data_IF_515899970812
#
_entry.id   IF_515899970812
#
_cell.length_a   1.000
_cell.length_b   1.000
_cell.length_c   1.000
_cell.angle_alpha   90.00
_cell.angle_beta   90.00
_cell.angle_gamma   90.00
#
_symmetry.space_group_name_H-M   'P 1'
#
loop_
_entity.id
_entity.type
_entity.pdbx_description
1 polymer ?
#
# COMPACT_ATOMS: atom_id res chain seq x y z
N UNK A 1 -0.37 -18.46 43.89
CA UNK A 1 -0.86 -17.51 42.65
C UNK A 1 0.57 -17.16 42.27
N UNK A 2 0.38 -17.19 41.16
CA UNK A 2 1.33 -16.10 40.50
C UNK A 2 1.02 -14.29 39.77
N UNK A 3 1.69 -13.76 40.47
CA UNK A 3 0.85 -12.22 40.18
C UNK A 3 1.80 -11.26 39.12
N UNK A 4 1.13 -11.50 37.96
CA UNK A 4 1.77 -10.91 36.89
C UNK A 4 1.52 -9.08 36.83
N UNK A 5 2.37 -8.79 37.04
CA UNK A 5 2.51 -7.40 36.58
C UNK A 5 2.80 -6.96 35.30
N UNK A 6 1.55 -6.36 35.30
CA UNK A 6 1.67 -6.33 33.59
C UNK A 6 1.62 -4.26 33.81
N UNK A 7 2.45 -3.55 33.44
CA UNK A 7 2.52 -2.51 32.90
C UNK A 7 1.91 -1.73 32.66
N UNK A 8 0.58 -1.41 32.04
CA UNK A 8 -0.56 -0.61 31.73
C UNK A 8 0.37 0.59 30.96
N UNK A 9 1.13 1.30 31.06
CA UNK A 9 1.41 2.76 30.99
C UNK A 9 3.13 2.26 30.28
N UNK A 10 3.33 0.94 29.87
CA UNK A 10 4.73 0.59 28.99
C UNK A 10 4.06 0.73 27.57
N UNK A 11 4.41 1.47 26.55
CA UNK A 11 4.44 1.07 25.38
C UNK A 11 5.03 -0.32 24.92
N UNK A 12 4.36 -1.28 24.01
CA UNK A 12 4.89 -2.39 23.81
C UNK A 12 5.48 -2.51 22.43
N UNK A 13 6.50 -2.64 21.99
CA UNK A 13 7.27 -2.35 20.41
C UNK A 13 7.20 -3.94 20.01
N UNK A 14 6.68 -4.19 19.00
CA UNK A 14 6.46 -5.44 18.15
C UNK A 14 7.41 -5.29 16.50
N UNK A 15 7.89 -5.90 16.23
CA UNK A 15 7.98 -5.43 14.61
C UNK A 15 7.31 -6.88 13.85
N UNK A 16 7.41 -6.25 12.59
CA UNK A 16 6.35 -7.44 11.50
C UNK A 16 6.60 -7.18 10.38
N UNK A 17 6.75 -8.42 9.98
CA UNK A 17 7.27 -8.51 9.00
C UNK A 17 6.47 -9.54 7.64
N UNK A 18 6.36 -9.27 6.43
CA UNK A 18 5.65 -10.06 5.51
C UNK A 18 6.24 -10.75 4.55
N UNK A 19 6.76 -11.94 4.51
CA UNK A 19 7.44 -12.62 2.98
C UNK A 19 6.45 -12.21 2.03
N UNK A 20 7.64 -12.15 0.85
CA UNK A 20 6.98 -12.12 -0.36
C UNK A 20 5.86 -12.75 -0.58
N UNK A 21 4.73 -11.92 -1.22
CA UNK A 21 3.41 -12.95 -1.49
C UNK A 21 2.99 -11.63 -2.83
N UNK A 22 2.11 -12.33 -4.24
CA UNK A 22 2.21 -11.62 -5.23
C UNK A 22 0.89 -10.71 -5.10
N UNK A 23 1.57 -9.72 -5.33
CA UNK A 23 0.39 -8.66 -5.60
C UNK A 23 -0.08 -8.00 -7.25
N UNK A 24 -1.10 -8.35 -7.66
CA UNK A 24 -1.70 -8.17 -9.21
C UNK A 24 -2.41 -6.49 -9.25
N UNK A 25 -1.78 -5.61 -10.72
CA UNK A 25 -2.21 -4.57 -11.05
C UNK A 25 -3.98 -5.03 -11.68
N UNK A 26 -4.60 -4.30 -11.60
CA UNK A 26 -5.85 -4.46 -12.14
C UNK A 26 -6.01 -4.26 -13.33
N UNK A 27 -5.11 -4.01 -14.56
CA UNK A 27 -4.71 -3.23 -15.43
C UNK A 27 -4.38 -4.41 -16.27
N UNK A 28 -3.45 -5.21 -15.81
CA UNK A 28 -2.86 -6.59 -16.08
C UNK A 28 -2.76 -7.48 -14.97
N UNK A 29 -4.11 -8.45 -14.85
CA UNK A 29 -3.95 -9.40 -14.03
C UNK A 29 -3.28 -10.61 -14.08
N UNK A 30 -2.35 -10.64 -15.47
CA UNK A 30 -1.98 -12.17 -15.30
C UNK A 30 -0.68 -11.89 -14.57
N UNK A 31 -0.23 -10.59 -14.34
CA UNK A 31 1.20 -10.71 -14.10
C UNK A 31 1.16 -10.35 -11.94
N UNK A 32 1.51 -11.82 -11.66
CA UNK A 32 1.95 -11.51 -9.91
C UNK A 32 3.66 -10.69 -10.04
N UNK A 33 3.40 -9.78 -9.34
CA UNK A 33 4.62 -9.21 -8.72
C UNK A 33 4.91 -9.42 -7.24
N UNK A 34 6.08 -10.05 -6.80
CA UNK A 34 6.21 -10.45 -5.27
C UNK A 34 6.95 -8.91 -4.81
N UNK A 35 5.51 -9.00 -3.51
CA UNK A 35 5.93 -7.95 -2.50
C UNK A 35 6.41 -8.58 -0.95
N UNK A 36 7.16 -7.35 -0.59
CA UNK A 36 7.55 -7.80 0.96
C UNK A 36 6.88 -6.26 1.87
N UNK A 37 6.63 -6.70 2.72
CA UNK A 37 6.50 -5.43 3.56
C UNK A 37 7.34 -6.25 5.15
N UNK A 38 7.73 -4.71 5.59
CA UNK A 38 8.37 -4.68 7.40
C UNK A 38 7.78 -3.74 8.25
N UNK A 39 7.66 -3.46 9.07
CA UNK A 39 7.18 -2.44 9.71
C UNK A 39 7.42 -2.62 11.19
N UNK A 40 6.92 -1.68 12.17
CA UNK A 40 7.17 -1.50 13.35
C UNK A 40 5.29 -1.06 14.36
N UNK A 41 4.88 -2.03 14.55
CA UNK A 41 3.92 -1.36 15.67
C UNK A 41 4.31 -0.70 17.11
N UNK A 42 3.57 -0.09 17.76
CA UNK A 42 3.82 0.53 18.91
C UNK A 42 2.34 0.09 19.85
N UNK A 43 1.99 -0.17 20.63
CA UNK A 43 0.69 -0.21 21.39
C UNK A 43 0.88 -0.05 22.79
N UNK A 44 -0.09 0.07 23.17
CA UNK A 44 -0.26 -0.27 24.95
C UNK A 44 -1.81 -0.66 25.36
N UNK A 45 -1.71 -1.27 26.52
CA UNK A 45 -2.99 -1.94 27.16
C UNK A 45 -3.58 -0.95 27.51
N UNK A 46 -4.54 -0.25 27.51
CA UNK A 46 -4.99 1.28 27.79
C UNK A 46 -6.98 0.74 28.82
N UNK A 47 -7.75 -0.28 27.74
CA UNK A 47 -8.24 -0.58 29.05
C UNK A 47 -8.48 -1.44 29.41
N UNK A 48 -7.84 -2.06 30.91
CA UNK A 48 -7.57 -3.01 31.76
C UNK A 48 -8.59 -3.42 31.49
N UNK A 49 -9.61 -3.71 31.86
CA UNK A 49 -11.30 -4.35 32.42
C UNK A 49 -11.19 -5.39 30.89
N UNK A 50 -11.74 -4.94 29.66
CA UNK A 50 -11.68 -5.09 28.32
C UNK A 50 -10.43 -6.08 28.15
N UNK A 51 -9.11 -5.93 28.40
CA UNK A 51 -8.53 -6.54 28.71
C UNK A 51 -8.10 -8.13 28.95
N UNK A 52 -8.77 -7.90 30.32
CA UNK A 52 -9.11 -8.95 31.04
C UNK A 52 -10.12 -10.10 30.31
N UNK A 53 -10.89 -9.11 29.95
CA UNK A 53 -12.19 -10.52 29.62
C UNK A 53 -12.15 -10.78 28.48
N UNK A 54 -10.99 -10.51 27.75
CA UNK A 54 -10.43 -11.01 26.15
C UNK A 54 -9.33 -11.63 26.54
N UNK A 55 -8.41 -11.94 27.65
CA UNK A 55 -7.06 -12.40 27.74
C UNK A 55 -7.47 -13.58 29.21
N UNK A 56 -7.01 -14.68 29.46
CA UNK A 56 -7.27 -15.48 30.57
C UNK A 56 -6.20 -15.01 31.16
N UNK A 57 -5.76 -14.25 32.06
CA UNK A 57 -4.56 -14.20 32.83
C UNK A 57 -4.06 -14.99 33.27
N UNK A 58 -4.48 -16.24 33.93
CA UNK A 58 -3.67 -17.39 34.45
C UNK A 58 -2.84 -18.21 33.52
N UNK A 59 -3.77 -18.02 31.88
CA UNK A 59 -3.25 -18.37 30.94
C UNK A 59 -1.63 -17.58 30.23
N UNK A 60 -1.99 -16.25 30.58
CA UNK A 60 -1.26 -15.40 29.82
C UNK A 60 0.15 -15.53 30.06
N UNK A 61 0.56 -15.50 28.28
CA UNK A 61 2.00 -15.38 28.12
C UNK A 61 2.08 -13.93 27.64
N UNK A 62 3.29 -13.04 27.87
CA UNK A 62 3.60 -11.61 27.38
C UNK A 62 4.60 -12.22 25.75
N UNK A 63 5.23 -13.32 25.83
CA UNK A 63 5.23 -13.37 24.14
C UNK A 63 4.70 -14.25 22.69
N UNK A 64 3.88 -14.64 23.79
CA UNK A 64 2.55 -15.50 22.99
C UNK A 64 1.66 -14.52 22.44
N UNK A 65 1.55 -13.52 23.33
CA UNK A 65 0.74 -12.38 22.98
C UNK A 65 1.50 -11.51 21.74
N UNK A 66 2.74 -10.87 22.53
CA UNK A 66 3.51 -10.58 21.00
C UNK A 66 3.43 -11.36 19.58
N UNK A 67 3.56 -12.20 20.00
CA UNK A 67 3.60 -13.45 18.82
C UNK A 67 1.84 -13.19 18.15
N UNK A 68 1.25 -13.21 18.34
CA UNK A 68 -0.35 -13.23 18.11
C UNK A 68 -0.30 -11.75 17.28
N UNK A 69 -0.06 -10.73 18.28
CA UNK A 69 0.04 -9.46 17.31
C UNK A 69 0.94 -9.41 16.68
N UNK A 70 1.85 -9.48 16.24
CA UNK A 70 2.84 -9.79 15.75
C UNK A 70 2.02 -10.65 13.82
N UNK A 71 1.19 -11.44 14.22
CA UNK A 71 0.52 -12.12 13.02
C UNK A 71 -0.46 -11.49 12.55
N UNK A 72 -1.10 -11.44 13.74
CA UNK A 72 -2.18 -10.46 13.21
C UNK A 72 -2.23 -9.36 11.76
N UNK A 73 -0.71 -8.29 12.53
CA UNK A 73 -0.61 -7.21 12.14
C UNK A 73 -0.19 -7.45 10.92
N UNK A 74 0.97 -8.37 10.14
CA UNK A 74 1.18 -8.78 9.17
C UNK A 74 -0.19 -9.51 7.85
N UNK A 75 -0.80 -10.11 8.45
CA UNK A 75 -2.25 -10.46 8.06
C UNK A 75 -2.74 -9.10 7.43
N UNK A 76 -3.18 -8.61 8.20
CA UNK A 76 -3.51 -6.95 7.75
C UNK A 76 -2.55 -6.39 7.06
N UNK A 77 -1.57 -6.33 7.17
CA UNK A 77 -0.62 -5.43 6.08
C UNK A 77 -0.94 -6.47 4.83
N UNK A 78 -0.99 -7.49 4.79
CA UNK A 78 -0.96 -8.18 3.56
C UNK A 78 -2.24 -7.99 2.83
N UNK A 79 -3.03 -8.08 3.36
CA UNK A 79 -4.77 -7.96 2.86
C UNK A 79 -4.50 -6.38 2.36
N UNK A 80 -3.86 -5.30 3.03
CA UNK A 80 -4.10 -3.86 2.82
C UNK A 80 -3.18 -3.91 1.87
N UNK A 81 -2.13 -4.19 1.62
CA UNK A 81 -1.28 -4.16 0.28
C UNK A 81 -1.63 -4.77 -1.09
N UNK A 82 -2.60 -5.93 -0.63
CA UNK A 82 -2.54 -6.43 -1.58
C UNK A 82 -4.17 -5.66 -2.19
N UNK A 83 -4.75 -5.33 -1.56
CA UNK A 83 -6.18 -4.34 -2.44
C UNK A 83 -5.53 -2.82 -2.61
N UNK A 84 -4.86 -2.14 -2.55
CA UNK A 84 -3.96 -1.11 -2.39
C UNK A 84 -4.13 -0.61 -4.32
N UNK A 85 -3.51 -1.61 -5.20
CA UNK A 85 -3.79 -1.51 -6.61
C UNK A 85 -5.79 -0.96 -7.19
N UNK A 86 -6.41 -1.54 -6.43
CA UNK A 86 -7.76 -1.85 -6.44
C UNK A 86 -8.25 -0.32 -6.06
N UNK A 87 -7.77 -0.54 -4.36
CA UNK A 87 -9.08 0.42 -4.00
C UNK A 87 -8.31 1.95 -3.44
N UNK A 88 -7.24 1.78 -3.65
CA UNK A 88 -6.59 3.43 -3.20
C UNK A 88 -5.55 3.64 -4.72
N UNK A 89 -6.35 3.31 -5.78
CA UNK A 89 -5.74 3.53 -7.50
C UNK A 89 -4.08 3.36 -7.20
N UNK A 90 -3.15 2.29 -6.59
CA UNK A 90 -1.88 2.92 -6.48
C UNK A 90 -1.56 1.30 -7.78
N UNK A 91 -0.74 1.63 -8.55
CA UNK A 91 0.21 1.00 -9.79
C UNK A 91 1.00 -0.31 -8.26
N UNK A 92 1.00 -1.44 -8.89
CA UNK A 92 1.98 -2.49 -8.08
C UNK A 92 3.26 -2.11 -8.34
N UNK A 93 3.36 -1.04 -9.39
CA UNK A 93 5.36 -0.49 -10.07
C UNK A 93 5.46 0.59 -8.87
N UNK A 94 4.19 1.19 -8.09
CA UNK A 94 4.74 2.29 -6.99
C UNK A 94 4.27 2.14 -5.75
N UNK A 95 4.04 0.78 -5.62
CA UNK A 95 4.00 0.65 -4.09
C UNK A 95 4.69 1.02 -3.05
N UNK A 96 6.32 0.77 -3.83
CA UNK A 96 7.76 1.31 -3.29
C UNK A 96 7.40 2.58 -2.30
N UNK A 97 6.99 3.63 -3.44
CA UNK A 97 6.69 5.50 -3.52
C UNK A 97 5.82 5.66 -2.31
N UNK A 98 4.71 4.94 -2.62
CA UNK A 98 3.37 5.34 -1.80
C UNK A 98 3.32 4.47 -0.41
N UNK A 99 4.16 4.56 0.46
CA UNK A 99 4.58 4.04 1.45
C UNK A 99 3.58 4.90 2.26
N UNK A 100 3.73 6.27 2.96
CA UNK A 100 2.87 6.91 3.97
C UNK A 100 1.12 7.08 3.49
N UNK A 101 0.91 6.28 2.06
CA UNK A 101 -0.47 6.19 1.79
C UNK A 101 -1.28 5.22 2.29
N UNK A 102 -0.04 4.16 2.05
CA UNK A 102 -0.58 2.62 2.09
C UNK A 102 -0.49 2.63 4.41
N UNK A 103 0.51 3.20 4.77
CA UNK A 103 1.03 3.66 6.25
C UNK A 103 -0.78 3.66 6.77
N UNK A 104 -1.20 4.94 6.42
CA UNK A 104 -2.14 5.83 7.17
C UNK A 104 -3.34 4.77 6.80
N UNK A 105 -3.79 4.41 5.68
CA UNK A 105 -4.98 2.85 5.39
C UNK A 105 -4.71 1.80 6.37
N UNK A 106 -3.07 1.19 6.67
CA UNK A 106 -3.16 0.09 7.33
C UNK A 106 -3.61 0.43 8.59
N UNK A 107 -2.88 1.45 9.65
CA UNK A 107 -2.70 1.96 10.42
C UNK A 107 -4.32 2.04 11.54
N UNK A 108 -4.90 2.68 10.83
CA UNK A 108 -6.42 2.82 10.74
C UNK A 108 -7.29 1.62 10.60
N UNK A 109 -6.70 1.01 9.55
CA UNK A 109 -7.67 -0.73 10.25
C UNK A 109 -7.07 -1.10 10.77
N UNK A 110 -5.98 -1.59 11.71
CA UNK A 110 -5.06 -2.20 12.16
C UNK A 110 -5.38 -1.48 14.01
N UNK A 111 -5.52 -0.23 13.82
CA UNK A 111 -6.08 0.18 15.25
C UNK A 111 -7.31 -0.14 16.05
N UNK A 112 -8.54 0.18 14.99
CA UNK A 112 -10.10 -0.62 14.85
C UNK A 112 -9.68 -2.19 15.11
N UNK A 113 -9.04 -3.36 14.71
CA UNK A 113 -9.15 -4.44 14.47
C UNK A 113 -8.35 -4.78 15.54
N UNK A 114 -7.51 -4.01 16.19
CA UNK A 114 -6.91 -5.11 17.54
C UNK A 114 -7.21 -4.36 19.03
N UNK A 115 -8.28 -3.21 18.50
CA UNK A 115 -8.76 -2.80 19.93
C UNK A 115 -10.42 -3.93 20.21
N UNK A 116 -10.55 -4.20 19.03
CA UNK A 116 -11.70 -5.57 19.17
C UNK A 116 -11.43 -6.61 20.06
N UNK A 117 -10.23 -7.03 18.76
CA UNK A 117 -9.92 -8.51 18.78
C UNK A 117 -8.86 -8.87 20.01
N UNK A 118 -8.28 -7.53 20.36
CA UNK A 118 -7.30 -7.93 21.34
C UNK A 118 -7.04 -7.04 22.47
N UNK A 119 -8.25 -6.02 22.54
CA UNK A 119 -7.88 -4.97 23.67
C UNK A 119 -7.08 -3.89 24.11
N UNK A 120 -6.14 -3.93 22.66
CA UNK A 120 -5.34 -3.05 23.19
C UNK A 120 -5.04 -1.29 22.31
N UNK A 121 -4.54 -0.16 22.78
CA UNK A 121 -4.44 0.57 21.71
C UNK A 121 -3.21 0.77 21.21
N UNK A 122 -3.06 1.16 19.71
CA UNK A 122 -2.40 1.27 18.87
C UNK A 122 -1.91 2.91 19.36
N UNK A 123 -0.49 3.28 19.18
CA UNK A 123 0.16 4.38 19.59
C UNK A 123 0.33 4.86 18.52
N UNK A 124 1.14 3.83 17.33
CA UNK A 124 1.98 4.11 16.03
C UNK A 124 2.33 2.97 15.47
N UNK A 125 1.68 2.97 14.16
CA UNK A 125 2.58 1.82 13.13
C UNK A 125 3.32 2.32 12.20
N UNK A 126 4.25 2.14 12.09
CA UNK A 126 5.64 2.85 10.76
C UNK A 126 5.81 1.24 9.98
N UNK A 127 5.35 1.47 8.25
CA UNK A 127 6.10 0.74 7.74
C UNK A 127 7.04 1.38 7.34
N UNK A 128 7.94 0.32 7.57
CA UNK A 128 9.56 0.46 7.12
C UNK A 128 10.26 0.46 6.07
N UNK A 129 9.22 -0.55 5.53
CA UNK A 129 10.07 -0.27 3.95
C UNK A 129 8.30 -1.71 3.40
N UNK A 130 8.52 -1.00 1.98
CA UNK A 130 7.90 -1.76 0.96
C UNK A 130 8.94 -2.21 0.38
N UNK A 131 8.93 -4.10 0.02
CA UNK A 131 10.27 -4.12 -1.09
C UNK A 131 9.49 -4.84 -2.64
N UNK A 132 9.51 -4.28 -3.10
CA UNK A 132 9.26 -5.48 -5.17
C UNK A 132 10.43 -5.96 -5.32
N UNK A 133 10.07 -7.57 -5.55
CA UNK A 133 11.62 -8.10 -6.46
C UNK A 133 11.24 -7.87 -8.13
N UNK A 134 12.17 -6.76 -7.95
CA UNK A 134 12.06 -6.62 -9.22
C UNK A 134 12.98 -7.25 -10.15
N UNK A 135 13.56 -8.57 -9.83
CA UNK A 135 14.11 -9.58 -10.58
C UNK A 135 13.07 -10.77 -10.87
N UNK A 136 11.85 -10.43 -10.41
CA UNK A 136 10.74 -11.72 -10.54
C UNK A 136 10.69 -11.51 -12.36
N UNK A 137 9.72 -12.23 -12.85
CA UNK A 137 9.58 -12.46 -13.86
C UNK A 137 8.32 -11.86 -14.34
N UNK A 138 7.16 -11.85 -13.22
CA UNK A 138 6.13 -10.44 -13.22
C UNK A 138 6.46 -9.25 -13.88
N UNK A 139 7.55 -8.85 -12.24
CA UNK A 139 7.84 -7.52 -12.63
C UNK A 139 7.91 -7.26 -13.84
N UNK A 140 9.45 -7.43 -14.33
CA UNK A 140 9.73 -7.39 -15.55
C UNK A 140 8.82 -7.76 -16.65
N UNK A 141 7.74 -8.47 -17.08
CA UNK A 141 6.54 -7.89 -17.99
C UNK A 141 5.76 -6.70 -17.53
N UNK A 142 5.15 -6.78 -16.43
CA UNK A 142 4.75 -5.71 -15.93
C UNK A 142 5.43 -4.48 -16.62
N UNK A 143 6.58 -4.23 -15.97
CA UNK A 143 6.92 -3.18 -16.30
C UNK A 143 7.42 -2.92 -18.14
N UNK A 144 7.52 -3.65 -18.57
CA UNK A 144 7.82 -4.36 -20.26
C UNK A 144 6.01 -3.75 -20.39
N UNK A 145 5.29 -4.15 -20.32
CA UNK A 145 3.91 -3.73 -21.01
C UNK A 145 3.46 -2.34 -20.87
N UNK A 146 3.79 -1.84 -19.45
CA UNK A 146 3.61 -0.47 -18.65
C UNK A 146 4.29 0.40 -19.30
N UNK A 147 5.18 -0.11 -20.07
CA UNK A 147 6.62 1.13 -20.80
C UNK A 147 5.58 1.20 -22.35
N UNK A 148 5.66 -0.16 -22.80
CA UNK A 148 4.62 0.24 -24.04
C UNK A 148 3.12 1.01 -24.68
N UNK A 149 2.32 0.25 -23.44
CA UNK A 149 1.57 1.26 -23.12
C UNK A 149 1.65 3.00 -22.85
N UNK A 150 2.71 3.50 -22.45
CA UNK A 150 3.17 4.62 -22.28
C UNK A 150 3.51 5.40 -23.53
N UNK A 151 4.25 4.66 -24.13
CA UNK A 151 5.05 5.15 -25.61
C UNK A 151 3.71 5.22 -26.00
N UNK A 152 2.92 4.00 -26.33
CA UNK A 152 1.81 3.94 -27.64
C UNK A 152 0.80 5.35 -27.01
N UNK A 153 0.70 5.86 -25.12
CA UNK A 153 0.10 7.33 -25.35
C UNK A 153 0.78 8.36 -25.59
N UNK A 154 2.16 8.99 -25.65
CA UNK A 154 2.82 9.37 -26.07
C UNK A 154 2.94 9.68 -27.10
N UNK A 155 3.09 8.86 -28.15
CA UNK A 155 2.75 8.53 -29.71
C UNK A 155 1.50 9.22 -30.73
N UNK A 156 0.20 8.75 -29.42
CA UNK A 156 -1.06 9.58 -29.81
C UNK A 156 -1.25 10.70 -29.75
N UNK A 157 -0.91 11.31 -28.35
CA UNK A 157 -0.70 12.64 -28.25
C UNK A 157 0.32 13.68 -28.98
N UNK A 158 1.20 13.05 -29.21
CA UNK A 158 2.12 13.95 -30.31
C UNK A 158 1.51 13.77 -31.94
N UNK A 159 1.22 12.92 -32.22
CA UNK A 159 0.49 12.77 -33.59
C UNK A 159 -0.69 13.72 -33.53
N UNK A 160 -1.56 13.80 -32.46
CA UNK A 160 -2.82 14.84 -32.02
C UNK A 160 -1.81 16.05 -31.98
N UNK A 161 -1.22 16.58 -31.70
CA UNK A 161 -0.58 17.88 -31.47
C UNK A 161 0.16 18.71 -32.85
N UNK A 162 0.76 17.63 -33.71
CA UNK A 162 1.08 17.68 -34.88
C UNK A 162 -0.02 18.33 -36.09
N UNK A 163 -1.26 17.37 -35.94
CA UNK A 163 -1.92 17.48 -36.78
C UNK A 163 -2.77 18.79 -36.50
N UNK A 164 -2.80 19.17 -35.17
CA UNK A 164 -3.70 20.53 -34.49
C UNK A 164 -2.62 22.10 -35.58
N UNK A 165 -1.59 21.37 -35.14
CA UNK A 165 -0.37 22.68 -35.36
C UNK A 165 -0.69 22.30 -37.64
N UNK A 166 -0.55 21.31 -37.93
CA UNK A 166 -0.90 21.36 -39.59
C UNK A 166 -2.26 22.20 -39.79
N UNK A 167 -3.18 21.93 -39.67
CA UNK A 167 -4.90 22.65 -39.52
C UNK A 167 -4.73 24.23 -39.80
N UNK A 168 -4.12 24.59 -38.00
CA UNK A 168 -3.99 25.92 -37.97
C UNK A 168 -2.58 26.43 -39.30
N UNK A 169 -2.03 25.97 -39.41
CA UNK A 169 -1.51 26.62 -40.73
C UNK A 169 -2.11 26.91 -41.84
N UNK A 170 -2.66 25.69 -42.36
CA UNK A 170 -3.64 25.60 -43.30
C UNK A 170 -4.72 26.67 -43.07
N UNK A 171 -5.52 26.80 -42.05
CA UNK A 171 -6.25 28.04 -41.98
C UNK A 171 -5.54 28.97 -42.06
N UNK A 172 -4.50 29.43 -41.51
CA UNK A 172 -4.02 30.63 -41.69
C UNK A 172 -3.38 31.17 -43.01
N UNK A 173 -2.81 29.63 -43.73
CA UNK A 173 -2.46 30.36 -45.39
C UNK A 173 -3.93 30.69 -46.10
N UNK A 174 -5.16 30.31 -45.65
CA UNK A 174 -6.40 30.12 -46.62
C UNK A 174 -6.66 31.85 -46.70
N UNK A 175 -7.03 32.42 -44.91
CA UNK A 175 -6.98 33.69 -44.57
C UNK A 175 -6.39 34.46 -45.46
N UNK A 176 -4.81 34.51 -45.23
CA UNK A 176 -4.00 35.08 -46.31
C UNK A 176 -4.35 34.93 -47.20
N UNK A 177 -4.42 34.13 -47.76
CA UNK A 177 -4.80 33.95 -49.64
C UNK A 177 -6.27 34.91 -49.59
N UNK A 178 -6.83 35.08 -48.97
CA UNK A 178 -8.20 35.52 -48.81
C UNK A 178 -8.20 36.88 -48.89
N UNK A 179 -7.57 37.23 -48.04
CA UNK A 179 -7.50 38.99 -47.79
C UNK A 179 -6.80 39.73 -49.01
N UNK A 180 -5.74 38.60 -49.75
CA UNK A 180 -4.38 38.94 -50.93
C UNK A 180 -5.52 39.31 -51.92
N UNK A 181 -6.97 38.50 -52.44
CA UNK A 181 -8.37 39.05 -53.53
C UNK A 181 -8.87 39.86 -53.46
N UNK A 182 -8.82 40.37 -52.46
CA UNK A 182 -9.92 41.39 -51.85
C UNK A 182 -9.42 42.55 -52.28
#
# INVERSE_FOLDING_TARGET
>A
AEVYFINLAQIIQVKFAVPFFDVYDPRFLDFGVPVAVRGTINFKITDYKEFIKLHRLNTFNLDDFQKQIRDAVARYAKHIVTNAPIENNIPVINLESKISQINEALEHDVMGRLKENFGVTVSSLDIAAIEIDKSSQGYQQLISVTKDVTTAKIEAETTDYVERIRIQREEGQYAQHKQTQS
#
